data_IF_425501591129
#
_entry.id   IF_425501591129
#
_cell.length_a   1.000
_cell.length_b   1.000
_cell.length_c   1.000
_cell.angle_alpha   90.00
_cell.angle_beta   90.00
_cell.angle_gamma   90.00
#
_symmetry.space_group_name_H-M   'P 1'
#
loop_
_entity.id
_entity.type
_entity.pdbx_description
1 polymer ?
#
# COMPACT_ATOMS: atom_id res chain seq x y z
N UNK A 1 23.61 53.54 41.06
CA UNK A 1 22.38 52.32 41.08
C UNK A 1 21.43 53.13 40.14
N UNK A 2 21.32 52.54 39.27
CA UNK A 2 21.66 51.08 38.33
C UNK A 2 22.12 51.50 36.92
N UNK A 3 22.82 50.64 36.24
CA UNK A 3 22.48 50.60 34.40
C UNK A 3 21.04 49.99 34.11
N UNK A 4 20.79 49.78 33.68
CA UNK A 4 19.71 49.30 32.63
C UNK A 4 20.23 48.83 31.31
N UNK A 5 20.88 48.24 30.93
CA UNK A 5 21.22 47.92 30.21
C UNK A 5 20.28 46.69 28.79
N UNK A 6 19.49 47.27 27.89
CA UNK A 6 18.24 46.44 27.19
C UNK A 6 19.22 45.66 26.15
N UNK A 7 18.87 44.31 26.26
CA UNK A 7 19.36 43.57 25.32
C UNK A 7 17.96 43.14 24.66
N UNK A 8 18.33 43.50 23.05
CA UNK A 8 17.19 42.90 22.42
C UNK A 8 17.35 41.82 22.04
N UNK A 9 16.64 40.64 22.40
CA UNK A 9 16.48 39.13 21.98
C UNK A 9 16.36 39.14 20.38
N UNK A 10 16.56 38.74 19.02
CA UNK A 10 16.23 38.72 18.24
C UNK A 10 15.75 37.21 18.34
N UNK A 11 14.18 37.04 17.88
CA UNK A 11 13.66 35.62 17.65
C UNK A 11 13.66 35.67 16.59
N UNK A 12 14.74 34.49 16.22
CA UNK A 12 15.23 33.85 15.27
C UNK A 12 13.87 32.52 14.78
N UNK A 13 12.44 32.78 14.13
CA UNK A 13 11.40 32.16 13.78
C UNK A 13 12.03 30.63 12.98
N UNK A 14 12.85 29.49 13.32
CA UNK A 14 12.80 28.55 12.57
C UNK A 14 11.50 28.01 12.01
N UNK A 15 11.15 27.90 10.48
CA UNK A 15 10.01 28.25 9.86
C UNK A 15 10.06 26.23 9.62
N UNK A 16 10.23 25.40 10.43
CA UNK A 16 9.93 23.92 9.78
C UNK A 16 8.87 23.49 8.84
N UNK A 17 9.42 23.89 7.61
CA UNK A 17 8.44 23.38 6.52
C UNK A 17 8.53 21.47 6.58
N UNK A 18 7.74 21.50 6.89
CA UNK A 18 7.20 19.66 7.27
C UNK A 18 6.71 19.40 5.77
N UNK A 19 7.78 18.69 4.91
CA UNK A 19 7.84 18.19 3.66
C UNK A 19 6.24 16.96 4.40
N UNK A 20 5.09 16.93 3.75
CA UNK A 20 4.13 16.14 3.63
C UNK A 20 4.69 15.53 2.53
N UNK A 21 4.97 14.18 2.70
CA UNK A 21 4.92 13.26 1.98
C UNK A 21 3.74 12.70 1.53
N UNK A 22 3.34 13.28 0.67
CA UNK A 22 1.85 12.96 -0.09
C UNK A 22 1.95 11.46 -0.50
N UNK A 23 0.70 10.53 0.07
CA UNK A 23 0.62 9.23 -1.03
C UNK A 23 0.31 9.20 -1.99
N UNK A 24 1.13 9.12 -2.83
CA UNK A 24 1.57 8.71 -4.57
C UNK A 24 0.39 7.61 -5.18
N UNK A 25 -0.47 8.25 -6.04
CA UNK A 25 -1.46 7.03 -6.30
C UNK A 25 -0.88 6.08 -7.29
N UNK A 26 -0.76 4.80 -6.89
CA UNK A 26 -0.52 3.48 -8.15
C UNK A 26 -2.02 3.53 -8.86
N UNK A 27 -1.52 3.68 -10.16
CA UNK A 27 -2.61 4.20 -11.66
C UNK A 27 -1.55 2.80 -12.34
N UNK A 28 -2.28 2.60 -13.46
CA UNK A 28 -2.11 1.48 -14.26
C UNK A 28 -0.84 0.97 -14.41
N UNK A 29 0.30 1.86 -15.29
CA UNK A 29 1.19 1.02 -15.27
C UNK A 29 2.69 0.95 -14.29
N UNK A 30 2.30 2.00 -13.94
CA UNK A 30 3.16 2.51 -12.20
C UNK A 30 2.71 0.95 -10.84
N UNK A 31 1.11 1.03 -11.23
CA UNK A 31 0.98 -0.44 -10.15
C UNK A 31 1.86 -1.54 -10.80
N UNK A 32 1.72 -2.17 -11.94
CA UNK A 32 2.39 -2.86 -12.44
C UNK A 32 3.71 -2.77 -11.92
N UNK A 33 4.56 -1.88 -12.39
CA UNK A 33 6.03 -1.57 -11.98
C UNK A 33 6.32 -2.02 -10.46
N UNK A 34 5.42 -1.35 -9.95
CA UNK A 34 5.73 -1.77 -8.65
C UNK A 34 5.20 -2.60 -7.80
N UNK A 35 4.39 -3.58 -8.36
CA UNK A 35 3.74 -5.21 -8.27
C UNK A 35 4.61 -6.31 -8.61
N UNK A 36 5.39 -5.51 -10.02
CA UNK A 36 5.98 -7.06 -10.56
C UNK A 36 7.45 -7.74 -10.30
N UNK A 37 7.08 -8.81 -9.63
CA UNK A 37 8.10 -9.78 -8.55
C UNK A 37 8.36 -9.19 -7.12
N UNK A 38 7.08 -8.29 -6.94
CA UNK A 38 7.15 -7.85 -5.09
C UNK A 38 6.33 -8.61 -4.28
N UNK A 39 6.14 -9.11 -3.00
CA UNK A 39 5.45 -9.53 -2.58
C UNK A 39 4.46 -8.16 -1.62
N UNK A 40 3.35 -7.99 -1.67
CA UNK A 40 2.89 -7.36 -0.61
C UNK A 40 2.44 -8.14 0.78
N UNK A 41 3.03 -7.07 1.89
CA UNK A 41 2.68 -8.51 3.03
C UNK A 41 2.07 -7.30 4.14
N UNK A 42 1.03 -7.74 4.46
CA UNK A 42 0.00 -6.82 5.39
C UNK A 42 -0.62 -7.41 6.25
N UNK A 43 -1.78 -7.05 6.53
CA UNK A 43 -2.76 -7.31 7.87
C UNK A 43 -3.77 -6.76 7.73
N UNK A 44 -5.33 -7.88 7.51
CA UNK A 44 -6.44 -7.46 6.96
C UNK A 44 -7.09 -6.59 7.90
N UNK A 45 -8.20 -6.08 7.71
CA UNK A 45 -9.20 -5.34 8.61
C UNK A 45 -9.55 -6.06 9.84
N UNK A 46 -9.60 -7.65 9.60
CA UNK A 46 -10.01 -8.41 10.82
C UNK A 46 -8.53 -9.00 11.71
N UNK A 47 -7.31 -8.37 11.33
CA UNK A 47 -5.94 -8.27 11.95
C UNK A 47 -5.35 -9.73 11.82
N UNK A 48 -5.85 -10.47 10.34
CA UNK A 48 -4.93 -11.75 9.68
C UNK A 48 -4.25 -10.58 8.74
N UNK A 49 -2.58 -11.62 9.04
CA UNK A 49 -2.00 -11.34 8.15
C UNK A 49 -1.85 -12.02 7.01
N UNK A 50 -1.10 -11.49 6.12
CA UNK A 50 -1.68 -11.88 4.46
C UNK A 50 -0.11 -11.48 3.56
N UNK A 51 0.32 -12.57 2.82
CA UNK A 51 0.56 -11.93 1.28
C UNK A 51 -0.19 -12.52 0.06
N UNK A 52 0.25 -11.36 -0.52
CA UNK A 52 -0.16 -11.57 -1.79
C UNK A 52 0.63 -11.06 -2.84
N UNK A 53 0.42 -11.99 -4.07
CA UNK A 53 1.19 -11.82 -4.93
C UNK A 53 0.67 -11.56 -6.33
N UNK A 54 1.56 -10.75 -7.31
CA UNK A 54 0.60 -9.73 -8.40
C UNK A 54 1.73 -11.29 -9.88
N UNK A 55 1.40 -11.54 -10.40
CA UNK A 55 1.98 -12.46 -11.16
C UNK A 55 1.93 -11.77 -12.54
N UNK A 56 3.02 -11.67 -13.61
CA UNK A 56 2.74 -11.68 -15.40
C UNK A 56 1.71 -12.29 -15.37
N UNK A 57 0.91 -11.74 -16.32
CA UNK A 57 -0.44 -12.30 -17.13
C UNK A 57 -1.36 -11.79 -16.69
N UNK A 58 -1.99 -11.18 -15.65
CA UNK A 58 -2.92 -10.99 -14.68
C UNK A 58 -2.86 -12.19 -13.68
N UNK A 59 -2.15 -13.11 -13.50
CA UNK A 59 -2.97 -13.72 -12.26
C UNK A 59 -2.65 -13.01 -10.75
N UNK A 60 -3.07 -13.62 -9.94
CA UNK A 60 -2.72 -12.83 -8.19
C UNK A 60 -3.01 -14.20 -7.50
N UNK A 61 -2.63 -14.31 -6.62
CA UNK A 61 -2.95 -15.16 -5.02
C UNK A 61 -2.33 -14.78 -4.11
N UNK A 62 -3.33 -14.87 -3.05
CA UNK A 62 -3.35 -14.37 -1.87
C UNK A 62 -2.67 -15.81 -0.91
N UNK A 63 -2.21 -15.51 0.19
CA UNK A 63 -1.78 -16.63 1.25
C UNK A 63 -2.32 -16.00 2.83
N UNK A 64 -2.94 -16.22 3.67
CA UNK A 64 -3.06 -15.96 4.86
C UNK A 64 -1.90 -16.39 5.92
N UNK A 65 -2.29 -16.41 6.97
CA UNK A 65 -1.26 -16.69 8.25
C UNK A 65 -1.60 -17.87 8.66
N UNK A 66 -2.88 -18.99 8.06
CA UNK A 66 -3.19 -20.10 8.22
C UNK A 66 -2.42 -21.25 6.90
N UNK A 67 -2.24 -20.18 6.28
CA UNK A 67 -1.26 -21.02 5.56
C UNK A 67 -2.53 -21.30 3.81
N UNK A 68 -4.11 -20.70 4.22
CA UNK A 68 -4.62 -21.00 3.07
C UNK A 68 -4.45 -20.36 1.77
N UNK A 69 -4.29 -20.72 0.66
CA UNK A 69 -4.57 -20.11 -0.24
C UNK A 69 -5.64 -19.75 -1.47
N UNK A 70 -5.95 -18.51 -1.73
CA UNK A 70 -6.75 -18.30 -2.64
C UNK A 70 -5.69 -17.70 -3.87
N UNK A 71 -6.62 -17.96 -5.15
CA UNK A 71 -6.10 -17.69 -6.34
C UNK A 71 -7.45 -16.61 -7.27
N UNK A 72 -6.63 -16.01 -7.83
CA UNK A 72 -7.65 -14.84 -8.88
C UNK A 72 -6.64 -14.41 -10.33
N UNK A 73 -7.66 -13.81 -10.82
CA UNK A 73 -6.40 -12.81 -11.58
C UNK A 73 -7.27 -11.42 -11.44
N UNK A 74 -6.50 -10.40 -11.97
CA UNK A 74 -6.01 -8.53 -11.72
C UNK A 74 -6.67 -8.46 -12.83
N UNK A 75 -6.64 -6.82 -12.94
CA UNK A 75 -6.90 -6.18 -14.50
C UNK A 75 -6.69 -4.25 -14.02
N UNK A 76 -6.26 -3.66 -14.60
CA UNK A 76 -6.85 -2.38 -14.56
C UNK A 76 -7.73 -1.64 -15.09
N UNK A 77 -8.41 -1.20 -14.65
CA UNK A 77 -10.00 -0.33 -15.23
C UNK A 77 -9.64 0.69 -15.65
N UNK A 78 -10.51 1.45 -16.41
CA UNK A 78 -10.51 2.63 -17.03
C UNK A 78 -9.97 3.51 -16.28
N UNK A 79 -10.16 4.07 -15.18
CA UNK A 79 -9.79 4.92 -14.16
C UNK A 79 -8.50 4.47 -14.02
N UNK A 80 -7.76 3.21 -14.04
CA UNK A 80 -6.39 2.55 -14.13
C UNK A 80 -6.18 2.07 -12.66
N UNK A 81 -7.58 1.95 -11.99
CA UNK A 81 -7.53 1.34 -10.73
C UNK A 81 -7.78 -0.23 -10.50
N UNK A 82 -7.33 -0.86 -9.66
CA UNK A 82 -6.79 -2.28 -9.68
C UNK A 82 -7.72 -3.26 -9.02
N UNK A 83 -8.60 -4.03 -10.29
CA UNK A 83 -9.53 -4.70 -9.95
C UNK A 83 -9.26 -6.28 -10.12
N UNK A 84 -9.78 -7.18 -8.81
CA UNK A 84 -9.84 -8.36 -8.81
C UNK A 84 -10.75 -9.07 -8.47
N UNK A 85 -10.59 -10.09 -9.27
CA UNK A 85 -11.42 -11.79 -8.61
C UNK A 85 -10.78 -12.81 -8.49
N UNK A 86 -11.46 -13.47 -7.45
CA UNK A 86 -10.96 -14.84 -7.19
C UNK A 86 -11.73 -15.77 -7.93
N UNK A 87 -11.10 -16.99 -7.39
CA UNK A 87 -11.68 -17.78 -7.92
C UNK A 87 -12.55 -18.96 -7.14
N UNK A 88 -13.22 -19.69 -7.22
CA UNK A 88 -13.93 -20.48 -6.15
C UNK A 88 -12.99 -21.61 -5.86
N UNK A 89 -13.32 -22.08 -5.08
CA UNK A 89 -13.95 -21.26 -3.26
C UNK A 89 -13.34 -20.67 -2.83
N UNK A 90 -13.59 -19.55 -2.58
CA UNK A 90 -12.57 -18.33 -1.87
C UNK A 90 -13.81 -17.52 -0.90
N UNK A 91 -13.46 -16.91 0.08
CA UNK A 91 -14.33 -15.99 0.71
C UNK A 91 -13.60 -14.71 0.96
N UNK A 92 -12.96 -14.08 -0.14
CA UNK A 92 -12.36 -13.13 -0.58
C UNK A 92 -13.39 -12.30 -1.45
N UNK A 93 -13.80 -10.76 -1.33
CA UNK A 93 -14.36 -9.91 -2.59
C UNK A 93 -13.98 -9.71 -3.49
N UNK A 94 -14.57 -10.04 -4.63
CA UNK A 94 -14.14 -9.14 -5.73
C UNK A 94 -14.61 -7.74 -5.78
N UNK A 95 -13.48 -7.27 -5.89
CA UNK A 95 -13.43 -5.46 -6.00
C UNK A 95 -12.54 -4.77 -6.80
N UNK A 96 -12.59 -3.55 -7.20
CA UNK A 96 -11.57 -2.47 -7.26
C UNK A 96 -11.48 -1.66 -6.42
N UNK A 97 -9.75 -1.48 -7.12
CA UNK A 97 -8.99 -0.67 -5.37
C UNK A 97 -8.29 0.13 -5.85
N UNK A 98 -8.70 1.67 -5.47
CA UNK A 98 -7.58 2.25 -5.35
C UNK A 98 -6.27 2.05 -4.67
N UNK A 99 -5.52 2.36 -5.12
CA UNK A 99 -4.17 1.96 -4.57
C UNK A 99 -3.47 3.33 -4.48
N UNK A 100 -2.59 3.38 -2.76
CA UNK A 100 -1.94 4.80 -3.19
C UNK A 100 -0.37 4.11 -2.63
N UNK A 101 0.46 4.52 -2.37
CA UNK A 101 1.89 3.87 -1.95
C UNK A 101 2.47 5.33 -0.86
N UNK A 102 2.56 5.19 0.00
CA UNK A 102 3.12 5.85 1.13
C UNK A 102 4.39 5.50 1.65
N UNK A 103 6.08 5.76 1.07
CA UNK A 103 7.09 5.35 1.47
C UNK A 103 7.07 3.86 0.60
N UNK A 104 7.28 2.83 1.79
CA UNK A 104 6.57 1.61 1.86
C UNK A 104 5.75 0.71 2.21
N UNK A 105 4.57 1.89 2.61
CA UNK A 105 3.25 1.04 3.36
C UNK A 105 2.30 1.65 1.85
N UNK A 106 1.21 0.09 1.66
CA UNK A 106 0.39 0.49 0.32
C UNK A 106 -1.00 0.50 1.28
N UNK A 107 -1.83 1.37 0.76
CA UNK A 107 -3.07 1.44 0.86
C UNK A 107 -4.09 0.68 -0.08
N UNK A 108 -4.72 -0.11 0.41
CA UNK A 108 -5.83 -0.31 -0.61
C UNK A 108 -7.24 0.47 -0.36
N UNK A 109 -8.24 0.76 -1.37
CA UNK A 109 -9.44 1.55 -0.92
C UNK A 109 -10.28 1.07 -1.86
N UNK A 110 -11.32 -0.09 -1.59
CA UNK A 110 -12.57 -0.22 -3.07
C UNK A 110 -13.25 1.08 -3.17
N UNK A 111 -13.84 0.26 -4.31
CA UNK A 111 -14.59 1.57 -5.28
C UNK A 111 -15.81 1.26 -4.28
N UNK A 112 -16.44 0.24 -4.63
CA UNK A 112 -17.77 0.23 -4.31
C UNK A 112 -17.97 0.34 -2.94
N UNK A 113 -16.91 1.05 -1.80
CA UNK A 113 -17.54 1.28 -0.57
C UNK A 113 -17.54 0.18 0.31
N UNK A 114 -18.14 -1.36 0.02
CA UNK A 114 -18.10 -2.44 0.85
C UNK A 114 -17.11 -2.64 1.27
N UNK A 115 -16.98 -2.29 2.90
CA UNK A 115 -16.02 -2.69 3.73
C UNK A 115 -14.90 -3.50 3.58
N UNK A 116 -14.59 -4.73 2.86
CA UNK A 116 -13.68 -5.70 2.53
C UNK A 116 -12.73 -5.07 2.01
N UNK A 117 -11.92 -4.35 1.71
CA UNK A 117 -10.98 -3.09 0.98
C UNK A 117 -9.85 -3.10 2.08
N UNK A 118 -9.75 -3.86 2.84
CA UNK A 118 -8.67 -4.04 4.20
C UNK A 118 -8.03 -4.69 4.26
N UNK A 119 -6.95 -4.12 2.52
CA UNK A 119 -5.50 -4.95 2.37
C UNK A 119 -4.76 -3.67 2.90
N UNK A 120 -4.14 -3.11 4.34
CA UNK A 120 -3.06 -2.59 4.80
C UNK A 120 -2.26 -3.32 4.39
N UNK A 121 -1.08 -2.92 4.04
CA UNK A 121 0.16 -3.57 3.59
C UNK A 121 1.13 -2.92 3.51
N UNK A 122 2.69 -2.81 3.78
CA UNK A 122 3.89 -2.82 3.18
C UNK A 122 4.18 -3.59 1.90
N UNK A 123 4.68 -3.06 1.39
CA UNK A 123 5.49 -3.62 0.46
C UNK A 123 6.75 -4.01 0.99
N UNK A 124 6.82 -5.56 1.43
CA UNK A 124 8.02 -5.89 1.81
C UNK A 124 8.97 -5.78 1.10
N UNK A 125 10.48 -5.45 1.09
CA UNK A 125 11.38 -5.11 0.01
C UNK A 125 11.64 -6.62 -0.09
N UNK A 126 11.58 -7.23 -1.78
CA UNK A 126 12.04 -7.92 -2.34
C UNK A 126 13.56 -8.01 -1.35
N UNK A 127 13.58 -9.51 -0.47
CA UNK A 127 14.53 -9.89 0.07
C UNK A 127 14.83 -11.43 -1.53
N UNK A 128 15.92 -10.65 -2.27
CA UNK A 128 16.23 -11.35 -3.42
C UNK A 128 17.54 -11.96 -2.75
N UNK A 129 16.72 -13.23 -2.45
CA UNK A 129 17.21 -14.32 -1.60
C UNK A 129 16.79 -15.20 -3.34
N UNK A 130 18.08 -15.09 -4.20
CA UNK A 130 17.70 -15.88 -5.64
C UNK A 130 17.35 -17.15 -4.95
N UNK A 131 16.63 -17.57 -5.48
CA UNK A 131 16.11 -19.43 -5.70
C UNK A 131 17.18 -19.93 -6.50
N UNK A 132 17.94 -20.23 -5.54
CA UNK A 132 18.80 -21.74 -6.34
C UNK A 132 18.24 -22.36 -7.42
#
# INVERSE_FOLDING_TARGET
MKNLTIFSTMAVAAVLLATQVRAEPLVGDNFISVMQGNTLSGTSQMGVKYNIYFLPGGNVSYQDASGRVDKGNWTIDPDGDVCIKWKAPSNLAHDCYKVDIDGTKVSWKGKTGAGHAGLRGEVAPMDMTKSQ
#
